data_IF_275285455025
#
_entry.id   IF_275285455025
#
_cell.length_a   1.000
_cell.length_b   1.000
_cell.length_c   1.000
_cell.angle_alpha   90.00
_cell.angle_beta   90.00
_cell.angle_gamma   90.00
#
_symmetry.space_group_name_H-M   'P 1'
#
loop_
_entity.id
_entity.type
_entity.pdbx_description
1 polymer ?
#
# COMPACT_ATOMS: atom_id res chain seq x y z
N UNK A 1 -5.69 10.33 6.03
CA UNK A 1 -5.53 10.73 5.15
C UNK A 1 -4.53 10.45 4.03
N UNK A 2 -4.23 10.69 2.34
CA UNK A 2 -3.22 10.35 2.08
C UNK A 2 -1.93 11.66 2.21
N UNK A 3 -0.85 11.26 2.18
CA UNK A 3 0.09 12.68 2.38
C UNK A 3 -0.01 13.53 1.11
N UNK A 4 -0.40 14.63 0.99
CA UNK A 4 0.07 15.08 -0.77
C UNK A 4 1.11 15.74 -1.24
N UNK A 5 1.92 16.31 -0.10
CA UNK A 5 3.43 16.71 -0.09
C UNK A 5 4.39 15.85 0.53
N UNK A 6 5.03 14.72 0.31
CA UNK A 6 5.83 13.88 0.85
C UNK A 6 6.82 14.61 1.59
N UNK A 7 7.87 15.79 1.41
CA UNK A 7 8.33 16.48 2.05
C UNK A 7 7.60 17.42 3.02
N UNK A 8 6.88 17.98 3.24
CA UNK A 8 6.15 19.09 3.90
C UNK A 8 5.34 18.18 5.00
N UNK A 9 4.87 17.06 4.52
CA UNK A 9 3.94 16.50 5.61
C UNK A 9 4.54 15.00 6.55
N UNK A 10 5.75 14.32 5.74
CA UNK A 10 6.32 13.07 6.02
C UNK A 10 7.76 13.45 6.53
N UNK A 11 8.50 14.72 5.52
CA UNK A 11 10.13 14.61 5.56
C UNK A 11 10.81 15.46 6.79
N UNK A 12 9.97 16.47 7.23
CA UNK A 12 10.66 17.07 8.31
C UNK A 12 10.17 16.28 9.45
N UNK A 13 9.82 14.83 9.62
CA UNK A 13 9.37 14.01 10.64
C UNK A 13 9.56 12.82 10.77
N UNK A 14 10.05 12.01 9.74
CA UNK A 14 10.88 10.59 9.51
C UNK A 14 10.95 10.05 8.31
N UNK A 15 11.65 9.53 7.63
CA UNK A 15 12.53 8.69 6.69
C UNK A 15 12.82 7.55 6.70
N UNK A 16 13.81 6.96 5.98
CA UNK A 16 13.97 5.44 5.54
C UNK A 16 15.90 4.75 6.00
N UNK A 17 16.04 3.53 6.33
CA UNK A 17 16.85 3.45 6.96
C UNK A 17 18.73 4.18 6.33
N UNK A 18 18.66 4.63 4.64
CA UNK A 18 19.81 4.85 3.85
C UNK A 18 19.60 6.59 4.10
N UNK A 19 18.55 7.15 4.11
CA UNK A 19 18.38 8.32 4.49
C UNK A 19 18.19 8.92 5.97
N UNK A 20 17.88 8.09 6.70
CA UNK A 20 18.02 8.28 8.36
C UNK A 20 19.87 8.26 8.71
N UNK A 21 20.22 7.44 8.42
CA UNK A 21 21.82 7.85 8.15
C UNK A 21 22.49 9.06 7.77
N UNK A 22 21.64 9.64 6.58
CA UNK A 22 22.42 10.94 6.08
C UNK A 22 22.12 11.98 6.88
N UNK A 23 20.95 11.89 7.80
CA UNK A 23 20.08 13.26 8.81
C UNK A 23 19.94 13.02 9.80
N UNK A 24 21.36 11.90 10.10
CA UNK A 24 21.35 11.64 12.06
C UNK A 24 20.27 10.89 12.80
N UNK A 25 19.23 10.66 12.04
CA UNK A 25 17.88 10.78 12.87
C UNK A 25 18.06 9.33 13.34
N UNK A 26 17.63 9.43 14.94
CA UNK A 26 17.68 8.35 16.32
C UNK A 26 15.91 7.52 15.38
N UNK A 27 16.24 6.60 15.17
CA UNK A 27 15.24 5.72 15.07
C UNK A 27 15.57 4.55 15.85
N UNK A 28 14.29 3.42 16.03
CA UNK A 28 14.49 2.36 16.11
C UNK A 28 13.94 1.00 15.06
N UNK A 29 14.57 0.28 14.61
CA UNK A 29 13.66 -0.47 13.47
C UNK A 29 13.52 -1.75 14.62
N UNK A 30 12.13 -2.53 14.25
CA UNK A 30 11.39 -3.76 14.96
C UNK A 30 10.80 -4.28 13.84
N UNK A 31 11.41 -5.48 13.20
CA UNK A 31 11.45 -6.27 12.52
C UNK A 31 9.67 -7.18 13.43
N UNK A 32 8.50 -7.01 12.32
CA UNK A 32 6.97 -7.64 12.72
C UNK A 32 7.08 -9.02 11.28
N UNK A 33 6.34 -9.70 11.98
CA UNK A 33 5.71 -11.01 11.11
C UNK A 33 4.71 -11.39 11.09
N UNK A 34 4.15 -10.28 12.09
CA UNK A 34 2.06 -10.46 12.14
C UNK A 34 1.69 -9.65 13.17
N UNK A 35 0.66 -9.12 13.07
CA UNK A 35 -0.48 -8.60 13.90
C UNK A 35 -0.09 -9.05 15.82
N UNK A 36 0.09 -9.89 16.19
CA UNK A 36 0.47 -10.13 17.53
C UNK A 36 1.67 -9.55 18.16
N UNK A 37 2.63 -9.84 16.65
CA UNK A 37 4.09 -9.27 17.26
C UNK A 37 4.36 -7.90 16.97
N UNK A 38 3.00 -7.10 16.73
CA UNK A 38 2.97 -5.50 16.32
C UNK A 38 2.08 -4.78 17.48
N UNK A 39 1.25 -5.49 17.89
CA UNK A 39 0.34 -4.95 19.31
C UNK A 39 1.95 -4.80 20.71
N UNK A 40 2.15 -6.21 20.09
CA UNK A 40 3.54 -6.40 21.55
C UNK A 40 4.05 -4.98 21.71
N UNK A 41 4.90 -5.04 20.32
CA UNK A 41 6.01 -4.46 20.16
C UNK A 41 5.56 -2.35 20.20
N UNK A 42 4.18 -2.10 20.09
CA UNK A 42 3.40 -1.36 19.96
C UNK A 42 3.35 -0.58 21.45
N UNK A 43 2.95 -1.37 22.31
CA UNK A 43 2.62 -1.86 23.71
C UNK A 43 3.80 -1.50 24.49
N UNK A 44 5.16 -2.32 24.23
CA UNK A 44 6.63 -2.16 24.41
C UNK A 44 6.99 -0.86 24.35
N UNK A 45 6.76 0.22 23.29
CA UNK A 45 7.12 1.45 22.74
C UNK A 45 6.35 2.70 22.81
N UNK A 46 5.22 2.45 22.45
CA UNK A 46 4.08 3.75 22.82
C UNK A 46 4.59 4.86 23.70
N UNK A 47 4.99 4.49 25.15
CA UNK A 47 5.22 5.91 25.85
C UNK A 47 6.79 6.65 25.57
N UNK A 48 7.48 5.50 24.75
CA UNK A 48 8.79 6.37 24.26
C UNK A 48 8.98 7.15 23.00
N UNK A 49 7.94 6.58 22.29
CA UNK A 49 7.80 7.17 20.24
C UNK A 49 6.32 7.81 20.02
N UNK A 50 6.49 8.89 19.58
CA UNK A 50 5.54 9.93 18.76
C UNK A 50 4.99 9.34 17.84
N UNK A 51 6.05 9.19 16.88
CA UNK A 51 6.38 8.89 15.75
C UNK A 51 6.05 7.36 14.93
N UNK A 52 5.37 6.51 14.96
CA UNK A 52 5.94 5.20 14.18
C UNK A 52 5.33 5.33 12.84
N UNK A 53 6.60 4.66 11.94
CA UNK A 53 6.37 4.10 10.20
C UNK A 53 6.12 2.61 10.66
N UNK A 54 5.09 2.35 9.55
CA UNK A 54 4.49 0.55 9.15
C UNK A 54 4.79 0.82 7.92
N UNK A 55 5.76 0.07 7.68
CA UNK A 55 6.14 -1.14 5.89
C UNK A 55 5.23 -1.85 6.22
N UNK A 56 4.75 -1.99 4.73
CA UNK A 56 3.82 -3.17 4.44
C UNK A 56 2.79 -3.92 5.74
N UNK A 57 2.30 -3.19 6.22
CA UNK A 57 1.45 -3.21 7.18
C UNK A 57 0.13 -2.53 7.62
N UNK A 58 -0.79 -2.29 8.33
CA UNK A 58 -1.65 -0.99 8.99
C UNK A 58 -2.48 -0.85 7.85
N UNK A 59 -2.67 -0.48 6.60
CA UNK A 59 -3.06 0.10 5.61
C UNK A 59 -5.10 -0.81 5.89
N UNK A 60 -5.07 -1.76 5.76
CA UNK A 60 -5.79 -2.25 5.44
C UNK A 60 -7.23 -2.95 6.74
N UNK A 61 -6.31 -2.00 7.86
CA UNK A 61 -7.39 -2.42 9.14
C UNK A 61 -7.62 -0.69 10.11
N UNK A 62 -8.42 -0.72 10.84
CA UNK A 62 -8.49 0.14 11.51
C UNK A 62 -7.73 0.16 12.20
N UNK A 63 -6.74 1.02 12.20
CA UNK A 63 -5.42 0.84 12.54
C UNK A 63 -5.19 1.52 14.53
N UNK A 64 -6.32 2.60 14.52
CA UNK A 64 -6.62 3.24 15.55
C UNK A 64 -7.75 2.16 16.53
N UNK A 65 -8.34 1.90 15.88
CA UNK A 65 -9.40 0.89 16.81
C UNK A 65 -8.45 -0.70 17.65
N UNK A 66 -7.48 -1.02 16.56
CA UNK A 66 -6.84 -2.11 16.99
C UNK A 66 -5.16 -1.66 18.10
N UNK A 67 -4.73 -0.30 18.00
CA UNK A 67 -3.63 -0.07 18.55
C UNK A 67 -3.98 0.69 19.69
N UNK A 68 -5.40 1.15 19.88
CA UNK A 68 -5.60 2.25 21.48
C UNK A 68 -4.69 3.83 21.27
N UNK A 69 -4.01 4.18 20.76
CA UNK A 69 -3.21 4.93 20.81
C UNK A 69 -3.13 6.45 21.13
N UNK A 70 -2.55 6.69 22.43
CA UNK A 70 -2.38 8.45 22.56
C UNK A 70 -2.32 9.26 21.35
N UNK A 71 -3.36 10.46 21.80
CA UNK A 71 -4.43 11.34 20.71
C UNK A 71 -2.62 12.35 19.89
N UNK A 72 -1.85 12.12 20.59
CA UNK A 72 -0.05 12.57 19.99
C UNK A 72 0.47 12.20 19.65
N UNK A 73 0.01 10.17 19.03
CA UNK A 73 0.67 9.64 18.18
C UNK A 73 0.06 10.01 16.49
N UNK A 74 1.60 9.75 15.60
CA UNK A 74 1.10 9.94 14.37
C UNK A 74 1.86 8.75 13.87
N UNK A 75 0.81 8.24 12.74
CA UNK A 75 1.21 7.06 12.04
C UNK A 75 1.20 7.35 10.74
N UNK A 76 2.91 6.90 10.48
CA UNK A 76 3.02 7.28 8.61
C UNK A 76 2.91 5.43 8.15
N UNK A 77 2.32 5.48 7.40
CA UNK A 77 1.88 4.02 6.85
C UNK A 77 2.25 4.03 5.22
N UNK A 78 3.28 3.11 5.30
CA UNK A 78 3.54 2.60 3.56
C UNK A 78 3.31 1.49 3.67
N UNK A 79 1.91 0.77 3.09
CA UNK A 79 1.56 -0.32 2.61
C UNK A 79 0.85 -0.25 1.49
N UNK A 80 1.34 -1.82 0.61
CA UNK A 80 0.66 -1.85 -0.64
C UNK A 80 -0.50 -2.80 -0.34
N UNK A 81 -1.21 -3.24 0.91
CA UNK A 81 -2.12 -4.00 1.16
C UNK A 81 -3.50 -2.76 1.12
N UNK A 82 -4.61 -3.47 0.15
CA UNK A 82 -5.64 -2.85 -0.35
C UNK A 82 -7.03 -4.27 -0.09
N UNK A 83 -8.20 -3.56 0.09
CA UNK A 83 -8.43 -1.85 0.63
C UNK A 83 -7.81 -0.89 1.38
N UNK A 84 -7.72 0.23 1.30
CA UNK A 84 -7.26 0.78 2.40
C UNK A 84 -9.06 0.79 3.62
N UNK A 85 -8.35 0.86 4.72
CA UNK A 85 -9.78 0.79 5.80
C UNK A 85 -10.20 2.30 5.58
N UNK A 86 -11.30 2.44 5.58
CA UNK A 86 -12.08 3.45 5.45
C UNK A 86 -11.67 4.69 6.59
N UNK A 87 -11.57 3.69 8.18
CA UNK A 87 -10.81 4.73 8.96
C UNK A 87 -9.63 5.59 8.74
N UNK A 88 -8.99 4.56 8.09
CA UNK A 88 -7.92 5.25 7.79
C UNK A 88 -7.48 6.05 6.76
N UNK A 89 -8.32 6.09 5.74
CA UNK A 89 -8.47 7.32 5.04
C UNK A 89 -9.27 8.64 5.28
N UNK A 90 -10.11 8.33 6.15
CA UNK A 90 -10.62 9.70 6.48
C UNK A 90 -10.42 10.34 7.94
N UNK A 91 -9.14 9.69 7.99
CA UNK A 91 -8.20 9.85 9.74
C UNK A 91 -7.33 11.31 9.29
N UNK A 92 -7.61 12.15 9.43
CA UNK A 92 -6.80 13.56 9.18
C UNK A 92 -5.69 14.27 10.32
N UNK A 93 -5.81 13.28 11.56
CA UNK A 93 -5.00 13.76 12.72
C UNK A 93 -4.05 12.89 12.82
N UNK A 94 -3.98 11.46 13.17
CA UNK A 94 -2.93 10.75 13.18
C UNK A 94 -2.66 10.02 12.25
N UNK A 95 -3.50 9.74 11.54
CA UNK A 95 -2.85 8.11 10.17
C UNK A 95 -2.74 9.40 8.97
N UNK A 96 -1.73 9.19 8.74
CA UNK A 96 -0.66 9.44 7.28
C UNK A 96 -0.14 8.36 6.38
N UNK A 97 -1.51 8.32 5.00
CA UNK A 97 -1.05 7.12 4.52
C UNK A 97 0.16 7.85 3.29
N UNK A 98 0.91 6.66 3.37
CA UNK A 98 2.11 6.77 2.53
C UNK A 98 2.07 6.14 1.32
N UNK A 99 0.78 6.49 0.39
CA UNK A 99 0.28 5.58 -0.85
C UNK A 99 -0.20 6.43 -1.92
N UNK A 100 0.65 6.32 -2.95
CA UNK A 100 0.03 7.11 -4.45
C UNK A 100 -1.30 7.48 -4.64
N UNK A 101 -1.58 8.61 -4.93
CA UNK A 101 -3.19 9.63 -5.45
C UNK A 101 -3.20 8.71 -6.29
N UNK A 102 -2.53 8.05 -7.33
CA UNK A 102 -3.16 7.75 -8.65
C UNK A 102 -3.10 5.93 -8.72
N UNK A 103 -2.88 5.32 -7.19
CA UNK A 103 -3.55 3.80 -7.07
C UNK A 103 -5.51 4.17 -7.12
N UNK A 104 -6.14 2.98 -8.04
CA UNK A 104 -7.31 3.23 -8.50
C UNK A 104 -7.75 2.27 -6.76
N UNK A 105 -7.88 3.77 -5.69
CA UNK A 105 -8.77 2.81 -4.38
C UNK A 105 -10.07 2.49 -4.41
N UNK A 106 -10.72 3.12 -5.24
CA UNK A 106 -12.09 2.95 -5.47
C UNK A 106 -13.39 3.34 -3.93
N UNK A 107 -12.47 4.42 -2.93
CA UNK A 107 -12.61 4.55 -1.85
C UNK A 107 -14.44 4.86 -1.81
N UNK A 108 -15.33 4.31 -0.97
CA UNK A 108 -16.67 4.90 -0.61
C UNK A 108 -16.70 6.10 -0.04
N UNK A 109 -17.65 7.34 -0.42
CA UNK A 109 -17.73 8.86 -0.15
C UNK A 109 -18.26 8.54 1.67
N UNK A 110 -17.50 9.99 2.30
CA UNK A 110 -17.64 10.05 3.19
C UNK A 110 -19.13 9.76 3.98
N UNK A 111 -19.94 10.80 3.48
CA UNK A 111 -21.85 10.75 3.76
C UNK A 111 -21.98 9.15 3.53
N UNK A 112 -21.86 8.22 2.71
CA UNK A 112 -22.42 7.03 3.36
C UNK A 112 -22.37 5.96 4.23
N UNK A 113 -21.01 6.53 4.63
CA UNK A 113 -19.89 5.42 5.53
C UNK A 113 -20.03 5.95 6.91
N UNK A 114 -20.12 7.76 7.21
CA UNK A 114 -19.74 8.21 8.50
C UNK A 114 -21.40 9.33 8.02
N UNK A 115 -21.58 9.20 9.97
CA UNK A 115 -22.65 10.26 9.94
C UNK A 115 -22.62 10.84 11.66
N UNK A 116 -22.97 11.97 11.55
CA UNK A 116 -22.95 13.11 12.74
C UNK A 116 -24.00 12.40 14.02
N UNK A 117 -23.09 11.62 14.72
CA UNK A 117 -24.51 11.24 16.26
C UNK A 117 -25.09 12.56 17.00
N UNK A 118 -23.92 13.69 16.80
CA UNK A 118 -24.84 14.46 17.40
C UNK A 118 -26.27 15.33 17.25
N UNK A 119 -26.38 15.33 15.64
CA UNK A 119 -27.86 15.50 15.32
C UNK A 119 -28.70 15.00 15.97
N UNK A 120 -28.34 13.60 16.52
CA UNK A 120 -29.90 12.95 17.15
C UNK A 120 -29.90 13.01 18.57
N UNK A 121 -28.64 13.34 19.25
CA UNK A 121 -29.13 13.27 20.87
C UNK A 121 -30.09 14.52 21.02
N UNK A 122 -29.71 15.90 20.54
CA UNK A 122 -30.22 16.66 20.66
C UNK A 122 -32.11 16.97 20.52
N UNK A 123 -32.83 15.97 20.42
CA UNK A 123 -33.92 15.66 20.29
C UNK A 123 -34.85 14.61 21.51
N UNK A 124 -33.60 14.18 22.32
CA UNK A 124 -34.50 13.42 23.57
C UNK A 124 -34.62 13.62 25.08
N UNK A 125 -34.63 15.08 24.98
CA UNK A 125 -34.80 15.83 26.27
C UNK A 125 -35.02 17.40 26.48
N UNK A 126 -36.57 17.26 26.50
CA UNK A 126 -37.11 18.04 26.76
C UNK A 126 -38.77 17.61 27.33
N UNK A 127 -38.89 17.05 28.32
CA UNK A 127 -39.84 16.88 29.02
C UNK A 127 -40.67 17.82 30.16
N UNK A 128 -40.95 18.95 29.28
CA UNK A 128 -41.20 20.69 30.29
C UNK A 128 -42.65 20.42 31.03
N UNK A 129 -42.85 19.54 32.10
CA UNK A 129 -44.03 19.81 32.68
C UNK A 129 -44.30 21.14 33.05
N UNK A 130 -45.90 21.48 32.10
CA UNK A 130 -46.60 22.07 32.58
C UNK A 130 -48.01 22.49 31.79
N UNK A 131 -48.73 21.89 32.99
CA UNK A 131 -50.32 21.59 32.23
C UNK A 131 -51.00 22.88 31.88
N UNK A 132 -52.17 21.91 31.27
CA UNK A 132 -53.33 22.70 31.09
C UNK A 132 -53.56 22.44 29.61
N UNK A 133 -54.93 21.97 29.15
CA UNK A 133 -56.04 21.62 27.78
C UNK A 133 -55.74 20.45 27.18
N UNK A 134 -57.11 20.10 26.45
CA UNK A 134 -56.95 18.51 26.39
C UNK A 134 -57.32 18.50 24.73
N UNK A 135 -57.50 19.01 23.81
CA UNK A 135 -57.75 19.14 22.23
C UNK A 135 -56.67 19.03 21.24
N UNK A 136 -55.68 20.23 21.28
CA UNK A 136 -54.70 20.01 20.11
C UNK A 136 -53.56 19.33 20.20
N UNK A 137 -53.14 19.11 21.70
CA UNK A 137 -51.78 18.25 22.02
C UNK A 137 -51.74 17.33 21.05
N UNK A 138 -52.62 16.11 20.91
CA UNK A 138 -52.48 14.88 20.77
C UNK A 138 -52.01 14.49 19.07
N UNK A 139 -52.30 15.58 18.09
CA UNK A 139 -52.42 15.95 16.95
C UNK A 139 -50.45 16.39 16.95
N UNK A 140 -50.16 17.18 17.48
CA UNK A 140 -48.37 17.25 17.39
C UNK A 140 -47.61 16.43 18.07
N UNK A 141 -48.30 15.84 19.16
CA UNK A 141 -47.36 14.13 19.62
C UNK A 141 -47.70 13.42 18.70
N UNK A 142 -48.66 13.10 17.88
CA UNK A 142 -48.85 12.39 16.51
C UNK A 142 -47.73 12.60 15.31
N UNK A 143 -47.55 13.70 15.53
CA UNK A 143 -46.93 14.39 14.19
C UNK A 143 -45.30 14.24 14.45
N UNK A 144 -44.93 14.34 16.10
CA UNK A 144 -43.61 13.82 16.42
C UNK A 144 -43.24 12.68 16.52
N UNK A 145 -44.20 11.84 16.40
CA UNK A 145 -44.07 10.08 16.43
C UNK A 145 -43.95 10.17 14.85
N UNK A 146 -44.65 10.42 14.47
CA UNK A 146 -44.79 10.00 12.94
C UNK A 146 -42.92 10.75 12.04
N UNK A 147 -42.41 12.07 12.72
CA UNK A 147 -41.05 12.39 12.27
C UNK A 147 -40.34 11.36 13.03
N UNK A 148 -40.40 11.20 14.24
CA UNK A 148 -39.41 10.18 14.57
C UNK A 148 -38.93 8.67 14.19
N UNK A 149 -40.03 8.30 13.98
CA UNK A 149 -40.49 6.70 12.89
C UNK A 149 -39.83 7.42 11.60
N UNK A 150 -40.21 8.26 11.06
CA UNK A 150 -39.41 8.86 9.76
C UNK A 150 -38.13 8.63 9.65
N UNK A 151 -37.49 9.29 10.95
CA UNK A 151 -35.65 9.49 11.21
C UNK A 151 -35.24 7.65 11.33
N UNK A 152 -36.07 6.82 12.38
CA UNK A 152 -35.48 6.12 12.30
C UNK A 152 -35.47 4.78 11.32
N UNK A 153 -36.67 4.90 10.58
CA UNK A 153 -36.82 4.22 9.08
C UNK A 153 -35.69 4.54 8.05
N UNK A 154 -35.21 5.71 8.05
CA UNK A 154 -34.32 6.34 7.18
C UNK A 154 -32.58 6.20 7.50
N UNK A 155 -32.89 5.99 8.72
CA UNK A 155 -31.67 5.59 9.76
C UNK A 155 -31.58 4.30 9.46
N UNK A 156 -32.52 3.15 9.21
CA UNK A 156 -32.34 1.75 9.26
C UNK A 156 -31.63 1.38 7.54
N UNK A 157 -32.87 1.94 6.47
CA UNK A 157 -32.60 2.19 5.67
C UNK A 157 -31.05 2.74 5.27
N UNK A 158 -30.41 3.88 5.69
CA UNK A 158 -28.84 4.16 5.54
C UNK A 158 -27.52 3.18 6.21
N UNK A 159 -28.22 2.51 7.68
CA UNK A 159 -27.11 1.47 7.75
C UNK A 159 -27.22 -0.13 7.14
N UNK A 160 -28.47 -0.14 6.27
CA UNK A 160 -28.31 -1.14 5.03
C UNK A 160 -27.66 -0.89 4.10
N UNK A 161 -27.51 0.51 3.59
CA UNK A 161 -26.58 0.73 2.28
C UNK A 161 -25.37 0.63 2.62
N UNK A 162 -24.95 1.43 4.12
CA UNK A 162 -23.57 1.04 4.53
C UNK A 162 -23.00 -0.22 4.36
N UNK A 163 -23.81 -1.25 4.82
CA UNK A 163 -23.17 -2.39 4.93
C UNK A 163 -23.18 -2.91 3.71
N UNK A 164 -23.95 -2.68 2.69
CA UNK A 164 -23.69 -3.00 1.38
C UNK A 164 -22.42 -2.60 0.54
N UNK A 165 -22.46 -1.09 0.86
CA UNK A 165 -21.17 -0.21 0.13
C UNK A 165 -19.90 -1.01 1.07
N UNK A 166 -19.53 -1.19 2.34
CA UNK A 166 -18.84 -1.83 2.63
C UNK A 166 -18.33 -3.29 2.38
N UNK A 167 -19.69 -3.59 2.34
CA UNK A 167 -19.04 -5.28 1.86
C UNK A 167 -18.68 -5.25 0.22
N UNK A 168 -19.29 -4.17 -0.57
CA UNK A 168 -18.63 -4.60 -2.06
C UNK A 168 -17.13 -3.65 -2.05
N UNK A 169 -17.04 -2.81 -1.00
CA UNK A 169 -15.63 -2.16 -0.48
C UNK A 169 -14.38 -3.05 -0.28
N UNK A 170 -15.00 -3.97 0.62
CA UNK A 170 -14.03 -4.90 1.14
C UNK A 170 -13.93 -6.04 1.11
N UNK A 171 -14.59 -7.01 -0.35
CA UNK A 171 -14.95 -8.03 -0.97
C UNK A 171 -13.56 -8.73 -1.46
N UNK A 172 -12.73 -7.93 -1.62
CA UNK A 172 -11.44 -8.52 -2.54
C UNK A 172 -10.08 -7.46 -1.70
N UNK A 173 -9.33 -8.69 -1.69
CA UNK A 173 -8.04 -8.35 -1.21
C UNK A 173 -6.83 -8.24 -2.56
N UNK A 174 -6.07 -6.69 -2.46
CA UNK A 174 -5.13 -6.57 -3.52
C UNK A 174 -3.82 -6.54 -3.54
N UNK A 175 -2.91 -6.02 -4.04
CA UNK A 175 -2.05 -5.05 -3.99
C UNK A 175 -1.86 -3.54 -4.87
N UNK A 176 -1.13 -2.75 -3.99
CA UNK A 176 -1.33 -1.25 -4.95
C UNK A 176 0.74 -1.05 -5.26
N UNK A 177 0.73 -0.01 -5.38
CA UNK A 177 2.15 0.33 -5.74
C UNK A 177 3.06 -0.10 -4.57
N UNK A 178 4.26 -0.48 -4.95
CA UNK A 178 5.15 -1.16 -4.14
C UNK A 178 5.84 -0.05 -3.31
N UNK A 179 6.09 -0.53 -2.03
CA UNK A 179 6.52 0.58 -1.25
C UNK A 179 7.72 0.75 -1.24
N UNK A 180 8.38 -0.16 -1.61
CA UNK A 180 9.84 0.37 -2.47
C UNK A 180 10.24 1.43 -3.05
N UNK A 181 9.35 0.90 -4.44
CA UNK A 181 8.92 2.60 -5.21
C UNK A 181 8.16 3.72 -4.60
N UNK A 182 8.01 3.52 -3.73
CA UNK A 182 6.95 4.92 -3.22
C UNK A 182 8.20 5.64 -2.29
N UNK A 183 9.12 4.73 -1.21
CA UNK A 183 10.22 5.06 -0.72
C UNK A 183 11.57 5.79 -1.71
N UNK A 184 11.55 5.48 -2.57
CA UNK A 184 12.58 5.71 -3.80
C UNK A 184 12.24 6.84 -4.76
N UNK A 185 10.81 6.97 -4.35
CA UNK A 185 10.45 8.59 -4.83
C UNK A 185 10.34 9.36 -4.05
N UNK A 186 10.16 9.44 -2.56
CA UNK A 186 10.52 10.23 -1.79
C UNK A 186 12.05 10.79 -1.54
N UNK A 187 12.89 9.88 -1.54
CA UNK A 187 14.54 10.35 -1.68
C UNK A 187 14.95 10.67 -3.39
N UNK A 188 14.15 10.47 -4.30
CA UNK A 188 14.42 11.14 -5.49
C UNK A 188 13.74 12.28 -5.20
N UNK A 189 12.24 13.14 -4.74
CA UNK A 189 11.95 14.09 -4.32
C UNK A 189 13.10 14.80 -3.06
N UNK A 190 13.93 13.82 -2.65
CA UNK A 190 14.95 14.88 -1.57
C UNK A 190 16.31 15.30 -2.27
N UNK A 191 16.51 14.75 -3.33
CA UNK A 191 17.42 14.89 -4.18
C UNK A 191 18.67 14.01 -3.68
N UNK A 192 18.37 12.55 -3.10
CA UNK A 192 19.09 11.80 -2.40
C UNK A 192 18.83 10.38 -3.08
N UNK A 193 18.33 10.03 -4.08
CA UNK A 193 18.83 9.20 -4.90
C UNK A 193 19.43 8.57 -5.58
N UNK A 194 20.07 7.56 -4.87
CA UNK A 194 21.25 6.77 -5.18
C UNK A 194 21.27 5.59 -5.67
N UNK A 195 22.28 4.85 -7.01
CA UNK A 195 22.28 3.76 -7.76
C UNK A 195 21.42 2.55 -7.08
N UNK A 196 21.79 2.56 -5.37
CA UNK A 196 21.51 1.27 -4.93
C UNK A 196 20.08 1.41 -4.59
N UNK A 197 19.40 2.35 -4.13
CA UNK A 197 18.25 2.22 -3.91
C UNK A 197 16.79 2.12 -5.07
N UNK A 198 17.40 2.71 -6.00
CA UNK A 198 17.39 2.61 -7.38
C UNK A 198 16.53 0.77 -7.67
N UNK A 199 17.96 0.20 -6.97
CA UNK A 199 18.09 -1.19 -7.44
C UNK A 199 17.14 -1.45 -6.57
N UNK A 200 17.13 -1.39 -4.84
CA UNK A 200 15.81 -2.27 -3.91
C UNK A 200 14.36 -1.73 -4.34
N UNK A 201 14.38 -0.54 -5.13
CA UNK A 201 13.05 -0.08 -5.82
C UNK A 201 12.08 -1.26 -6.70
N UNK A 202 13.50 -1.91 -7.89
CA UNK A 202 13.51 -2.83 -8.69
C UNK A 202 13.32 -3.97 -8.05
N UNK A 203 13.49 -4.55 -7.29
CA UNK A 203 13.93 -5.57 -6.17
C UNK A 203 12.25 -5.65 -5.69
N UNK A 204 12.00 -5.00 -4.76
CA UNK A 204 10.67 -4.71 -4.18
C UNK A 204 9.52 -4.55 -5.35
N UNK A 205 9.85 -3.99 -6.12
CA UNK A 205 8.66 -4.33 -7.56
C UNK A 205 8.44 -5.69 -8.22
N UNK A 206 9.69 -6.16 -8.28
CA UNK A 206 9.73 -8.07 -8.61
C UNK A 206 9.43 -8.79 -7.92
N UNK A 207 9.75 -8.60 -6.43
CA UNK A 207 9.25 -9.53 -5.52
C UNK A 207 7.24 -9.41 -5.60
N UNK A 208 7.05 -8.76 -5.31
CA UNK A 208 5.06 -8.28 -5.90
C UNK A 208 5.13 -9.16 -7.00
N UNK A 209 5.60 -9.21 -8.16
CA UNK A 209 5.56 -9.92 -9.59
C UNK A 209 5.72 -11.19 -9.43
N UNK A 210 6.61 -11.64 -8.94
CA UNK A 210 7.12 -13.09 -8.23
C UNK A 210 6.44 -13.97 -7.81
N UNK A 211 5.46 -13.50 -6.46
CA UNK A 211 4.56 -13.54 -5.88
C UNK A 211 3.16 -13.16 -6.17
N UNK A 212 3.00 -13.10 -7.67
CA UNK A 212 1.46 -12.49 -8.44
C UNK A 212 0.74 -11.64 -7.41
N UNK A 213 1.21 -10.77 -6.67
CA UNK A 213 0.62 -9.73 -5.96
C UNK A 213 0.09 -8.35 -6.66
N UNK A 214 0.86 -8.16 -7.83
CA UNK A 214 0.12 -7.08 -8.82
C UNK A 214 -0.13 -7.90 -10.41
N UNK A 215 -0.80 -7.28 -10.90
CA UNK A 215 -1.22 -8.01 -12.67
C UNK A 215 0.08 -7.20 -13.27
N UNK A 216 0.13 -8.19 -14.74
CA UNK A 216 1.36 -8.40 -15.27
C UNK A 216 1.19 -6.73 -16.31
N UNK A 217 -0.41 -6.36 -16.09
CA UNK A 217 -0.09 -4.76 -16.72
C UNK A 217 0.37 -3.57 -15.72
N UNK A 218 -0.09 -3.52 -14.44
CA UNK A 218 0.89 -3.06 -13.24
C UNK A 218 2.06 -3.12 -13.12
N UNK A 219 2.77 -4.19 -13.71
CA UNK A 219 4.12 -4.52 -13.62
C UNK A 219 4.67 -3.74 -14.46
N UNK A 220 4.32 -3.83 -15.89
CA UNK A 220 4.95 -3.21 -17.23
C UNK A 220 4.80 -2.00 -17.24
N UNK A 221 3.95 -1.42 -16.62
CA UNK A 221 3.47 0.16 -16.22
C UNK A 221 4.51 0.74 -15.19
N UNK A 222 4.21 0.07 -13.93
CA UNK A 222 5.88 0.30 -13.17
C UNK A 222 7.11 0.60 -13.42
N UNK A 223 7.88 -0.76 -14.59
CA UNK A 223 8.87 -1.30 -14.67
C UNK A 223 9.50 0.22 -15.71
N UNK A 224 7.97 0.43 -16.52
CA UNK A 224 8.16 1.68 -17.01
C UNK A 224 8.87 2.70 -16.92
N UNK A 225 7.92 3.53 -15.59
CA UNK A 225 9.05 4.24 -14.69
C UNK A 225 10.17 4.44 -14.38
N UNK A 226 10.49 3.10 -13.91
CA UNK A 226 11.70 2.91 -12.78
C UNK A 226 12.78 2.76 -14.19
N UNK A 227 12.35 2.58 -15.19
CA UNK A 227 13.21 2.63 -16.44
C UNK A 227 13.85 4.05 -17.06
N UNK A 228 12.78 4.82 -16.59
CA UNK A 228 13.07 6.53 -16.62
C UNK A 228 13.99 6.87 -15.69
N UNK A 229 14.36 6.12 -14.11
CA UNK A 229 14.54 6.32 -13.62
C UNK A 229 16.12 6.22 -13.84
N UNK A 230 16.38 5.02 -14.12
CA UNK A 230 18.00 4.41 -14.33
C UNK A 230 18.58 5.07 -15.55
N UNK A 231 17.71 5.80 -16.82
CA UNK A 231 18.03 6.77 -17.73
C UNK A 231 18.93 7.57 -17.36
N UNK A 232 17.68 8.57 -16.32
CA UNK A 232 18.37 9.70 -15.68
C UNK A 232 19.57 9.36 -14.90
N UNK A 233 19.61 8.53 -14.13
CA UNK A 233 21.06 8.11 -13.36
C UNK A 233 22.36 7.75 -14.07
N UNK A 234 21.89 6.78 -15.43
CA UNK A 234 23.05 6.88 -16.39
C UNK A 234 23.29 8.05 -16.81
N UNK A 235 22.71 8.58 -17.25
CA UNK A 235 23.40 10.02 -17.54
C UNK A 235 23.83 11.38 -16.67
N UNK A 236 23.30 11.28 -15.89
CA UNK A 236 23.87 11.74 -14.34
C UNK A 236 25.68 11.05 -13.97
N UNK A 237 25.60 9.69 -14.63
CA UNK A 237 26.90 9.34 -14.33
C UNK A 237 28.30 9.56 -15.59
N UNK A 238 27.54 10.31 -16.85
CA UNK A 238 28.22 10.06 -17.93
C UNK A 238 29.22 11.66 -17.53
N UNK A 239 28.22 12.56 -16.37
CA UNK A 239 28.86 13.93 -16.39
C UNK A 239 30.16 13.93 -15.51
N UNK A 240 31.46 14.37 -16.13
CA UNK A 240 33.05 14.04 -15.71
C UNK A 240 32.93 14.90 -14.08
N UNK A 241 32.02 15.69 -14.00
CA UNK A 241 32.09 16.34 -12.52
C UNK A 241 31.40 15.59 -11.29
N UNK A 242 30.24 14.29 -11.81
CA UNK A 242 30.18 13.45 -10.89
C UNK A 242 30.63 12.04 -11.15
N UNK A 243 32.07 11.73 -11.73
CA UNK A 243 32.61 10.55 -11.23
C UNK A 243 33.55 10.82 -10.62
N UNK A 244 33.51 11.32 -9.11
CA UNK A 244 33.64 10.69 -8.04
C UNK A 244 32.71 10.46 -6.56
N UNK A 245 31.58 10.05 -7.54
CA UNK A 245 30.55 9.78 -7.00
C UNK A 245 30.97 8.43 -6.43
N UNK A 246 30.80 7.95 -5.38
CA UNK A 246 30.71 6.67 -4.57
C UNK A 246 29.93 5.12 -4.90
N UNK A 247 28.65 5.97 -6.01
CA UNK A 247 28.12 4.83 -6.62
C UNK A 247 28.64 4.03 -7.66
N UNK A 248 29.47 2.82 -7.67
CA UNK A 248 29.88 1.94 -8.92
C UNK A 248 28.79 0.93 -9.64
N UNK A 249 27.72 1.24 -8.79
CA UNK A 249 26.33 0.68 -9.57
C UNK A 249 25.77 1.11 -10.65
N UNK A 250 26.12 0.67 -11.83
CA UNK A 250 25.43 0.94 -12.93
C UNK A 250 23.78 -0.14 -13.76
N UNK A 251 22.42 0.45 -13.71
CA UNK A 251 21.85 -0.23 -13.89
C UNK A 251 21.43 0.10 -15.55
N UNK A 252 21.38 -0.86 -16.30
CA UNK A 252 20.60 -1.04 -17.10
C UNK A 252 19.40 -1.83 -17.60
N UNK A 253 18.60 -1.39 -18.26
CA UNK A 253 17.84 -2.34 -18.59
C UNK A 253 17.71 -2.66 -20.18
N UNK A 254 18.19 -3.95 -20.33
CA UNK A 254 18.19 -4.55 -21.86
C UNK A 254 17.40 -4.25 -23.01
N UNK A 255 16.50 -3.35 -22.69
CA UNK A 255 15.50 -3.12 -23.51
C UNK A 255 15.72 -2.06 -24.25
N UNK A 256 17.07 -1.49 -24.63
CA UNK A 256 17.84 -0.51 -25.01
C UNK A 256 18.16 -0.62 -26.16
N UNK A 257 17.66 -0.90 -27.24
CA UNK A 257 17.60 -1.04 -28.91
C UNK A 257 19.03 -1.35 -29.31
N UNK A 258 20.26 -0.53 -28.86
CA UNK A 258 21.70 -0.64 -28.87
C UNK A 258 22.29 -1.16 -28.48
N UNK A 259 22.17 -2.99 -27.56
CA UNK A 259 22.70 -4.03 -27.36
C UNK A 259 22.40 -5.10 -28.91
N UNK A 260 22.29 -5.24 -29.48
CA UNK A 260 21.80 -6.02 -30.52
C UNK A 260 22.35 -7.51 -29.94
N UNK A 261 22.95 -7.75 -29.20
CA UNK A 261 23.51 -9.51 -28.25
C UNK A 261 23.21 -9.85 -27.58
N UNK A 262 22.30 -8.66 -26.76
CA UNK A 262 21.34 -9.97 -25.32
C UNK A 262 19.73 -9.31 -25.57
N UNK A 263 19.46 -10.56 -26.29
CA UNK A 263 17.96 -10.69 -26.18
C UNK A 263 17.15 -10.77 -24.87
N UNK A 264 15.86 -10.10 -24.66
CA UNK A 264 14.58 -10.12 -23.59
C UNK A 264 15.66 -11.38 -22.57
N UNK A 265 15.43 -11.02 -21.31
CA UNK A 265 15.85 -11.98 -20.37
C UNK A 265 15.32 -13.22 -20.26
N UNK A 266 15.65 -14.34 -19.81
CA UNK A 266 14.73 -15.87 -20.07
C UNK A 266 13.61 -15.56 -18.61
N UNK A 267 12.53 -15.85 -18.67
CA UNK A 267 11.65 -16.47 -17.87
C UNK A 267 12.21 -17.46 -16.99
N UNK A 268 13.09 -17.69 -16.63
CA UNK A 268 13.68 -18.78 -16.24
C UNK A 268 14.04 -18.62 -14.54
N UNK A 269 14.13 -18.80 -13.45
CA UNK A 269 14.64 -18.74 -12.26
C UNK A 269 16.45 -19.83 -12.16
N UNK A 270 16.92 -18.51 -11.85
CA UNK A 270 18.24 -18.92 -11.99
C UNK A 270 19.31 -19.04 -12.54
N UNK A 271 18.96 -19.23 -14.02
CA UNK A 271 19.32 -19.45 -15.16
C UNK A 271 21.17 -19.25 -15.60
N UNK A 272 21.40 -18.09 -14.73
CA UNK A 272 22.67 -17.04 -14.96
C UNK A 272 23.40 -17.91 -13.81
N UNK A 273 22.95 -18.91 -12.65
CA UNK A 273 24.20 -19.29 -11.34
C UNK A 273 23.90 -20.99 -11.68
N UNK A 274 22.90 -21.49 -12.20
CA UNK A 274 22.51 -23.34 -12.46
C UNK A 274 23.00 -23.85 -13.82
N UNK A 275 22.98 -25.03 -14.38
CA UNK A 275 22.25 -25.10 -15.18
C UNK A 275 21.43 -24.92 -16.05
N UNK A 276 21.23 -24.96 -17.38
CA UNK A 276 19.88 -24.50 -18.01
C UNK A 276 18.90 -25.77 -18.00
N UNK A 277 19.03 -26.61 -17.65
CA UNK A 277 18.66 -27.40 -17.70
C UNK A 277 17.75 -27.62 -16.25
N UNK A 278 18.62 -27.51 -15.21
CA UNK A 278 17.57 -27.37 -13.45
C UNK A 278 17.08 -25.83 -13.82
N UNK A 279 17.25 -24.92 -14.31
CA UNK A 279 17.00 -23.76 -14.36
C UNK A 279 15.07 -24.03 -14.94
N UNK A 280 15.08 -24.57 -16.55
CA UNK A 280 14.26 -25.43 -16.80
C UNK A 280 13.16 -26.22 -16.19
N UNK A 281 14.31 -27.30 -15.24
CA UNK A 281 12.90 -27.72 -14.46
C UNK A 281 12.15 -27.47 -13.19
N UNK A 282 13.01 -26.34 -12.46
CA UNK A 282 12.50 -25.71 -11.46
C UNK A 282 11.99 -24.65 -11.51
N UNK A 283 11.42 -23.85 -12.81
CA UNK A 283 10.99 -22.44 -12.86
C UNK A 283 9.12 -23.35 -13.61
N UNK A 284 8.60 -22.65 -12.38
CA UNK A 284 7.12 -22.94 -12.41
C UNK A 284 6.27 -23.33 -13.47
N UNK A 285 6.28 -22.07 -14.48
CA UNK A 285 6.11 -21.88 -15.98
C UNK A 285 6.38 -22.98 -16.71
N UNK A 286 7.51 -23.40 -16.92
CA UNK A 286 8.23 -24.46 -17.77
C UNK A 286 8.13 -26.02 -17.40
N UNK A 287 8.35 -26.03 -15.90
CA UNK A 287 7.53 -27.43 -14.94
C UNK A 287 6.42 -27.47 -15.23
N UNK A 288 5.33 -26.73 -15.55
CA UNK A 288 3.86 -26.70 -15.68
C UNK A 288 3.78 -27.00 -16.76
N UNK A 289 4.33 -26.22 -18.06
CA UNK A 289 3.79 -26.83 -19.52
C UNK A 289 4.04 -27.92 -19.76
N UNK A 290 5.52 -28.11 -20.02
CA UNK A 290 6.26 -29.54 -20.07
C UNK A 290 5.41 -30.79 -19.42
N UNK A 291 4.80 -30.46 -18.66
CA UNK A 291 4.60 -31.59 -17.27
C UNK A 291 5.38 -32.39 -16.73
N UNK A 292 6.63 -31.72 -15.73
CA UNK A 292 7.46 -32.77 -15.89
C UNK A 292 7.74 -33.65 -14.42
N UNK A 293 6.92 -33.79 -13.57
CA UNK A 293 6.23 -34.41 -12.96
C UNK A 293 5.87 -36.04 -13.71
N UNK A 294 5.56 -36.07 -15.13
CA UNK A 294 5.51 -37.19 -15.56
C UNK A 294 6.71 -37.72 -16.54
N UNK A 295 7.15 -38.61 -16.65
CA UNK A 295 8.20 -39.41 -17.85
C UNK A 295 7.79 -38.68 -19.16
N UNK A 296 6.76 -38.95 -19.33
CA UNK A 296 6.09 -38.36 -20.83
C UNK A 296 7.08 -36.70 -21.11
N UNK A 297 6.39 -36.10 -19.81
CA UNK A 297 6.75 -34.24 -19.98
C UNK A 297 8.46 -34.47 -19.63
N UNK A 298 9.17 -35.31 -18.95
CA UNK A 298 10.57 -35.27 -19.39
C UNK A 298 10.94 -34.97 -20.50
N UNK A 299 10.59 -36.41 -21.51
CA UNK A 299 10.78 -36.74 -22.85
C UNK A 299 10.73 -35.88 -23.93
N UNK A 300 9.89 -35.03 -23.64
CA UNK A 300 9.18 -33.51 -24.40
C UNK A 300 9.91 -32.24 -24.06
N UNK A 301 10.82 -32.41 -22.87
CA UNK A 301 12.01 -31.45 -22.92
C UNK A 301 13.09 -31.80 -22.98
N UNK A 302 13.53 -33.09 -23.45
CA UNK A 302 14.38 -33.47 -23.87
C UNK A 302 14.10 -33.25 -25.65
N UNK A 303 13.32 -33.58 -25.92
CA UNK A 303 13.00 -33.36 -27.47
C UNK A 303 13.07 -31.69 -28.16
N UNK A 304 12.87 -30.86 -27.13
CA UNK A 304 12.71 -29.06 -26.79
C UNK A 304 14.14 -29.43 -26.89
N UNK A 305 15.10 -29.35 -26.46
CA UNK A 305 16.26 -29.15 -25.92
C UNK A 305 17.35 -29.62 -26.89
N UNK A 306 16.76 -30.87 -27.65
CA UNK A 306 17.20 -31.15 -29.31
C UNK A 306 17.02 -30.35 -30.18
N UNK A 307 15.72 -29.76 -30.26
CA UNK A 307 15.92 -29.04 -31.09
C UNK A 307 16.45 -27.28 -31.10
N UNK A 308 17.00 -26.91 -29.87
CA UNK A 308 17.71 -26.06 -29.31
C UNK A 308 18.88 -26.36 -30.56
N UNK A 309 19.89 -27.24 -30.23
CA UNK A 309 20.92 -28.18 -30.67
C UNK A 309 21.99 -28.26 -29.33
#
# INVERSE_FOLDING_TARGET
MFVSDFRKEFYEVVQSQALFQCDHVQYTLIPVSGWQELETAFLEHKEQFRYFILINCGANVDLLDILQPDEDAIFFVCDTHRPVNVVNVYNDTQIKLLIKQDDDLEVPAYDDIFRDEQEDEAHSGNESDNGSEPSEKRTRLEEEIVEQTMKRRQRREWEARRRDILFDYEQYEYHGTSSAMVMFDLAWMMSKDLNDMLWWAIVGLTDQWVQDKITQMKYVTDIGVLQRHASRHNHRNEDEENALSVDCTRISFEYDRSLLDCGPSLRLALYQHWSLHDSLCNTCYTAARFKLWSVHGQKRLQEFLADMG
#
